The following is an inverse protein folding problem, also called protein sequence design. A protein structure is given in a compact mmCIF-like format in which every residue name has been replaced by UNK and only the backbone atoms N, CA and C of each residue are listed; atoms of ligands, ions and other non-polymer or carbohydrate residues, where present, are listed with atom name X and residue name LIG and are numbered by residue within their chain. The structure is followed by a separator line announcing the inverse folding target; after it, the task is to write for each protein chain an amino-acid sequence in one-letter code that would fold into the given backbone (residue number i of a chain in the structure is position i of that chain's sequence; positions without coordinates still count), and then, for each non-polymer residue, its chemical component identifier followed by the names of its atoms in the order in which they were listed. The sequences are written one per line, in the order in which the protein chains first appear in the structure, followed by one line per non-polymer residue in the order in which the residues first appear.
data_IF_538326023856
#
_entry.id   IF_538326023856
#
_cell.length_a   1.000
_cell.length_b   1.000
_cell.length_c   1.000
_cell.angle_alpha   90.00
_cell.angle_beta   90.00
_cell.angle_gamma   90.00
#
_symmetry.space_group_name_H-M   'P 1'
#
loop_
_entity.id
_entity.type
_entity.pdbx_description
1 polymer ?
#
# COMPACT_ATOMS: atom_id res chain seq x y z
N UNK A 1 9.25 10.37 2.03
CA UNK A 1 9.25 8.65 1.93
C UNK A 1 9.06 7.96 3.82
N UNK A 2 8.01 7.15 3.54
CA UNK A 2 7.74 6.65 4.57
C UNK A 2 8.11 4.88 3.78
N UNK A 3 8.11 3.85 5.20
CA UNK A 3 8.04 2.47 4.89
C UNK A 3 6.89 2.25 4.92
N UNK A 4 5.44 1.13 4.51
CA UNK A 4 4.48 1.33 5.45
C UNK A 4 4.24 -0.57 5.10
N UNK A 5 3.97 -1.07 6.17
CA UNK A 5 3.35 -2.46 6.38
C UNK A 5 2.31 -2.42 5.74
N UNK A 6 1.96 -4.04 5.44
CA UNK A 6 0.57 -4.06 4.68
C UNK A 6 -0.08 -5.62 4.61
N UNK A 7 -1.16 -5.93 5.62
CA UNK A 7 -1.26 -6.87 5.64
C UNK A 7 -2.82 -6.83 4.24
N UNK A 8 -2.58 -7.75 3.45
CA UNK A 8 -3.21 -8.21 2.80
C UNK A 8 -3.81 -9.78 2.62
N UNK A 9 -4.91 -9.84 2.38
CA UNK A 9 -5.81 -10.77 1.86
C UNK A 9 -5.84 -11.47 0.18
N UNK A 10 -4.88 -11.93 -0.25
CA UNK A 10 -4.73 -12.11 -1.18
C UNK A 10 -4.02 -11.03 -2.36
N UNK A 11 -2.99 -11.00 -3.21
CA UNK A 11 -2.36 -10.49 -4.11
C UNK A 11 -3.11 -9.62 -4.64
N UNK A 12 -4.11 -10.24 -5.51
CA UNK A 12 -4.63 -8.91 -6.42
C UNK A 12 -5.15 -7.93 -5.55
N UNK A 13 -5.39 -7.91 -4.23
CA UNK A 13 -5.74 -7.04 -3.44
C UNK A 13 -4.48 -5.56 -3.38
N UNK A 14 -3.56 -6.41 -3.18
CA UNK A 14 -2.33 -5.47 -2.85
C UNK A 14 -2.10 -5.04 -4.26
N UNK A 15 -2.31 -5.47 -5.04
CA UNK A 15 -1.74 -4.66 -7.14
C UNK A 15 -2.70 -3.86 -6.96
N UNK A 16 -4.13 -4.29 -6.65
CA UNK A 16 -5.15 -2.59 -7.06
C UNK A 16 -4.37 -2.05 -6.14
N UNK A 17 -4.20 -1.85 -4.63
CA UNK A 17 -3.98 -0.91 -4.11
C UNK A 17 -3.06 0.19 -4.39
N UNK A 18 -1.99 -0.72 -4.84
CA UNK A 18 -0.78 -0.05 -5.40
C UNK A 18 -1.25 0.49 -6.74
N UNK A 19 -1.44 0.22 -7.37
CA UNK A 19 -1.96 0.43 -9.00
C UNK A 19 -2.97 2.17 -8.46
N UNK A 20 -3.92 1.67 -8.06
CA UNK A 20 -4.70 2.87 -7.06
C UNK A 20 -4.47 4.23 -6.64
N UNK A 21 -2.44 3.81 -5.62
CA UNK A 21 -1.72 4.76 -5.21
C UNK A 21 -0.81 5.75 -6.12
N UNK A 22 -0.68 4.60 -7.17
CA UNK A 22 0.17 4.96 -8.54
C UNK A 22 -0.41 6.24 -9.63
N UNK A 23 -2.21 5.96 -9.54
CA UNK A 23 -2.76 6.75 -10.33
C UNK A 23 -3.21 8.16 -9.17
N UNK A 24 -2.38 8.77 -8.44
CA UNK A 24 -2.62 9.23 -7.36
C UNK A 24 -1.17 10.06 -7.75
N UNK A 25 -0.26 9.86 -8.58
CA UNK A 25 0.84 10.55 -8.65
C UNK A 25 1.86 10.08 -7.67
N UNK A 26 1.69 8.93 -6.47
CA UNK A 26 2.19 8.51 -6.15
C UNK A 26 3.41 7.45 -6.30
N UNK A 27 4.71 7.89 -5.51
CA UNK A 27 5.91 6.82 -6.29
C UNK A 27 5.89 6.02 -5.12
N UNK A 28 6.15 4.51 -5.65
CA UNK A 28 6.21 3.55 -4.41
C UNK A 28 6.80 2.61 -4.98
N UNK A 29 7.58 2.36 -3.91
CA UNK A 29 8.39 0.89 -4.52
C UNK A 29 7.83 0.18 -3.48
N UNK A 30 7.70 -1.72 -3.84
CA UNK A 30 7.22 -2.64 -3.20
C UNK A 30 9.00 -3.31 -3.05
N UNK A 31 9.00 -3.42 -1.82
CA UNK A 31 10.19 -4.27 -1.12
C UNK A 31 10.21 -5.80 -0.87
N UNK A 32 9.27 -6.16 -0.38
CA UNK A 32 9.47 -7.58 0.52
C UNK A 32 7.59 -7.91 0.21
N UNK A 33 7.28 -8.69 -0.47
CA UNK A 33 5.64 -9.57 -0.50
C UNK A 33 6.10 -10.83 -0.50
N UNK A 34 5.30 -11.34 0.81
CA UNK A 34 4.71 -12.76 1.05
C UNK A 34 3.07 -12.97 0.57
N UNK A 35 2.72 -14.03 1.20
CA UNK A 35 1.46 -14.52 1.39
C UNK A 35 0.42 -13.31 2.04
N UNK A 36 0.84 -13.02 3.43
CA UNK A 36 -0.01 -12.37 3.84
C UNK A 36 0.37 -10.68 4.20
N UNK A 37 1.43 -10.63 3.30
CA UNK A 37 1.84 -9.10 3.88
C UNK A 37 3.10 -8.45 2.94
N UNK A 38 3.03 -7.03 2.79
CA UNK A 38 3.89 -6.89 1.94
C UNK A 38 4.44 -5.64 2.74
N UNK A 39 5.92 -5.20 1.94
CA UNK A 39 6.25 -3.60 2.59
C UNK A 39 6.47 -2.74 1.72
N UNK A 40 5.66 -2.30 1.81
CA UNK A 40 5.93 -0.76 0.18
C UNK A 40 6.51 0.76 0.99
N UNK A 41 7.42 1.01 0.60
CA UNK A 41 8.00 2.35 0.01
C UNK A 41 7.19 3.35 -0.31
N UNK A 42 6.60 4.01 0.24
CA UNK A 42 6.01 5.89 0.11
C UNK A 42 6.83 7.00 -0.18
N UNK A 43 7.13 7.81 -1.28
CA UNK A 43 8.00 8.93 -1.47
C UNK A 43 7.56 9.75 -1.00
N UNK A 44 5.94 9.89 -1.83
CA UNK A 44 5.34 10.98 -1.49
C UNK A 44 4.04 10.53 -0.53
N UNK A 45 3.91 10.78 0.85
CA UNK A 45 3.48 10.60 1.82
C UNK A 45 2.07 11.40 2.14
N UNK A 46 0.86 10.78 1.55
CA UNK A 46 -0.30 11.32 1.72
C UNK A 46 -1.10 10.06 2.49
N UNK A 47 -1.20 9.99 3.91
CA UNK A 47 -1.60 9.44 5.05
C UNK A 47 -2.88 9.28 4.89
N UNK A 48 -4.13 10.68 4.39
CA UNK A 48 -5.39 10.31 4.29
C UNK A 48 -5.88 9.53 3.14
N UNK A 49 -5.26 9.78 2.14
CA UNK A 49 -5.24 9.40 0.95
C UNK A 49 -5.20 7.46 0.79
N UNK A 50 -3.94 7.65 1.60
CA UNK A 50 -3.28 5.98 1.67
C UNK A 50 -4.64 5.42 2.54
N UNK A 51 -4.97 5.99 3.56
CA UNK A 51 -5.55 4.85 3.86
C UNK A 51 -7.48 5.25 3.61
N UNK A 52 -7.64 5.96 3.09
CA UNK A 52 -9.11 5.88 2.27
C UNK A 52 -9.06 4.55 1.14
N UNK A 53 -7.93 4.60 -0.02
CA UNK A 53 -7.14 3.53 -0.40
C UNK A 53 -7.34 2.42 0.09
N UNK A 54 -6.87 2.19 1.04
CA UNK A 54 -6.09 0.65 1.59
C UNK A 54 -8.06 0.38 1.61
N UNK A 55 -9.02 1.48 2.96
CA UNK A 55 -10.14 0.70 2.91
C UNK A 55 -10.50 0.27 1.70
N UNK A 56 -10.99 1.25 0.71
CA UNK A 56 -11.57 0.55 -0.36
C UNK A 56 -11.10 -0.85 -1.36
N UNK A 57 -9.98 -0.99 -0.73
CA UNK A 57 -9.49 -2.33 -1.59
C UNK A 57 -9.15 -3.18 -0.78
N UNK A 58 -9.97 -2.76 0.67
CA UNK A 58 -9.95 -3.73 2.10
C UNK A 58 -8.53 -4.18 2.21
N UNK A 59 -7.66 -3.89 2.55
CA UNK A 59 -5.50 -3.73 2.42
C UNK A 59 -5.71 -3.11 3.87
N UNK A 60 -5.17 -3.59 4.97
CA UNK A 60 -4.90 -3.15 5.95
C UNK A 60 -3.29 -2.41 5.86
N UNK A 61 -3.21 -1.33 6.53
CA UNK A 61 -2.00 -0.31 6.77
C UNK A 61 -1.45 -0.71 8.33
N UNK A 62 -0.37 -0.94 8.50
CA UNK A 62 -0.04 -1.10 9.60
C UNK A 62 1.78 0.19 9.39
N UNK A 63 1.75 1.31 10.07
CA UNK A 63 2.61 2.23 10.18
C UNK A 63 3.47 1.49 10.96
N UNK A 64 4.92 1.14 9.84
CA UNK A 64 5.85 0.62 10.67
C UNK A 64 7.12 1.58 10.85
#
# INVERSE_FOLDING_TARGET
MKLLKIIKDGDDKLKRFIDTLKRYNMTIETRDVDAEKAYIRVYEYDLNRIHQVARKNRVQILEA
#
